data_IF_167826676730
#
_entry.id   IF_167826676730
#
_cell.length_a   1.000
_cell.length_b   1.000
_cell.length_c   1.000
_cell.angle_alpha   90.00
_cell.angle_beta   90.00
_cell.angle_gamma   90.00
#
_symmetry.space_group_name_H-M   'P 1'
#
loop_
_entity.id
_entity.type
_entity.pdbx_description
1 polymer ?
#
# COMPACT_ATOMS: atom_id res chain seq x y z
N UNK A 1 41.93 -11.62 38.95
CA UNK A 1 41.03 -10.56 38.30
C UNK A 1 40.96 -10.40 37.03
N UNK A 2 39.91 -10.59 36.58
CA UNK A 2 38.72 -11.01 36.66
C UNK A 2 38.25 -11.23 35.31
N UNK A 3 37.46 -12.53 34.96
CA UNK A 3 36.67 -13.15 34.10
C UNK A 3 35.38 -11.69 34.51
N UNK A 4 34.87 -11.59 33.01
CA UNK A 4 33.52 -10.45 32.76
C UNK A 4 32.96 -11.24 31.77
N UNK A 5 32.07 -12.13 31.80
CA UNK A 5 31.08 -12.92 30.63
C UNK A 5 30.55 -11.77 29.97
N UNK A 6 31.37 -11.76 28.46
CA UNK A 6 30.43 -11.23 27.88
C UNK A 6 28.56 -11.89 27.64
N UNK A 7 27.66 -11.59 28.13
CA UNK A 7 26.77 -11.90 28.02
C UNK A 7 26.25 -12.42 26.67
N UNK A 8 25.81 -13.75 26.40
CA UNK A 8 25.24 -14.42 25.23
C UNK A 8 23.77 -13.83 25.28
N UNK A 9 23.71 -12.70 24.42
CA UNK A 9 22.48 -12.05 23.88
C UNK A 9 21.86 -12.90 22.81
N UNK A 10 20.85 -13.86 22.84
CA UNK A 10 19.67 -14.79 22.28
C UNK A 10 18.92 -13.93 21.46
N UNK A 11 19.69 -12.45 20.88
CA UNK A 11 18.81 -11.54 20.50
C UNK A 11 18.11 -11.94 18.46
N UNK A 12 16.63 -12.51 19.05
CA UNK A 12 16.06 -13.15 17.59
C UNK A 12 16.18 -11.82 16.63
N UNK A 13 17.31 -12.49 15.89
CA UNK A 13 17.16 -11.44 14.45
C UNK A 13 16.13 -11.27 13.65
N UNK A 14 15.93 -10.08 13.37
CA UNK A 14 14.82 -9.45 12.34
C UNK A 14 14.71 -10.60 11.09
N UNK A 15 15.75 -11.37 11.09
CA UNK A 15 15.70 -12.28 9.57
C UNK A 15 14.97 -13.49 9.56
N UNK A 16 15.32 -13.88 11.24
CA UNK A 16 14.79 -15.43 11.78
C UNK A 16 13.50 -15.05 11.96
N UNK A 17 13.22 -13.85 12.53
CA UNK A 17 11.67 -13.65 12.85
C UNK A 17 11.05 -13.49 11.35
N UNK A 18 11.18 -12.67 10.42
CA UNK A 18 10.74 -12.64 8.61
C UNK A 18 10.86 -14.25 7.88
N UNK A 19 11.63 -15.06 8.30
CA UNK A 19 12.23 -16.66 7.81
C UNK A 19 11.12 -17.00 8.53
N UNK A 20 10.65 -16.96 9.57
CA UNK A 20 9.85 -17.61 10.98
C UNK A 20 8.33 -17.64 9.86
N UNK A 21 8.15 -16.19 10.01
CA UNK A 21 6.75 -15.61 9.89
C UNK A 21 6.78 -15.55 8.04
N UNK A 22 7.04 -15.98 6.92
CA UNK A 22 7.64 -16.05 6.16
C UNK A 22 6.83 -17.76 5.71
N UNK A 23 7.42 -18.47 6.55
CA UNK A 23 7.14 -20.13 6.60
C UNK A 23 5.50 -20.41 7.50
N UNK A 24 5.19 -19.45 7.98
CA UNK A 24 3.91 -19.39 8.39
C UNK A 24 2.34 -18.59 7.60
N UNK A 25 2.84 -17.56 7.56
CA UNK A 25 2.14 -16.23 7.28
C UNK A 25 1.75 -16.02 6.08
N UNK A 26 1.05 -16.94 5.31
CA UNK A 26 -0.09 -17.16 4.40
C UNK A 26 -1.53 -17.46 4.67
N UNK A 27 -1.26 -18.66 5.06
CA UNK A 27 -2.41 -19.49 5.70
C UNK A 27 -3.79 -18.88 6.72
N UNK A 28 -3.24 -17.62 7.60
CA UNK A 28 -4.13 -17.17 8.27
C UNK A 28 -4.93 -16.15 7.35
N UNK A 29 -4.55 -15.97 6.42
CA UNK A 29 -5.70 -14.88 5.06
C UNK A 29 -6.05 -15.97 4.03
N UNK A 30 -5.70 -17.31 3.72
CA UNK A 30 -6.08 -17.86 3.21
C UNK A 30 -7.91 -17.81 3.34
N UNK A 31 -8.22 -18.68 4.12
CA UNK A 31 -9.50 -18.98 5.06
C UNK A 31 -10.41 -17.92 4.54
N UNK A 32 -10.00 -16.71 5.05
CA UNK A 32 -11.21 -15.51 4.46
C UNK A 32 -10.89 -15.33 2.96
N UNK A 33 -9.89 -15.32 2.22
CA UNK A 33 -10.06 -15.14 0.84
C UNK A 33 -10.52 -16.19 -0.14
N UNK A 34 -10.24 -17.78 0.68
CA UNK A 34 -10.89 -18.81 0.26
C UNK A 34 -12.73 -18.95 0.07
N UNK A 35 -13.38 -18.42 1.48
CA UNK A 35 -14.17 -18.29 2.08
C UNK A 35 -15.23 -17.02 0.88
N UNK A 36 -14.58 -16.03 0.78
CA UNK A 36 -14.58 -14.79 -0.13
C UNK A 36 -14.90 -15.38 -1.66
N UNK A 37 -13.81 -16.01 -2.00
CA UNK A 37 -14.17 -16.89 -3.65
C UNK A 37 -15.16 -17.56 -3.51
N UNK A 38 -15.58 -18.50 -2.15
CA UNK A 38 -16.88 -19.43 -2.52
C UNK A 38 -18.47 -18.62 -2.65
N UNK A 39 -17.97 -17.39 -2.06
CA UNK A 39 -19.34 -16.30 -2.14
C UNK A 39 -19.24 -15.86 -3.30
N UNK A 40 -18.82 -15.66 -3.95
CA UNK A 40 -18.60 -14.69 -5.14
C UNK A 40 -19.08 -15.82 -6.29
N UNK A 41 -18.58 -17.80 -6.45
CA UNK A 41 -19.11 -18.55 -6.91
C UNK A 41 -20.33 -18.77 -6.61
N UNK A 42 -20.73 -18.82 -5.80
CA UNK A 42 -22.41 -19.38 -5.44
C UNK A 42 -23.26 -17.70 -5.61
N UNK A 43 -23.15 -16.78 -6.10
CA UNK A 43 -23.53 -15.57 -6.27
C UNK A 43 -24.23 -15.26 -4.68
N UNK A 44 -24.08 -15.50 -3.56
CA UNK A 44 -24.44 -15.33 -2.47
C UNK A 44 -24.01 -13.73 -1.68
N UNK A 45 -24.91 -13.67 -0.55
CA UNK A 45 -24.27 -12.06 -0.33
C UNK A 45 -23.93 -12.23 1.36
N UNK A 46 -24.69 -13.98 2.11
CA UNK A 46 -24.64 -14.44 3.36
C UNK A 46 -23.62 -15.54 2.73
N UNK A 47 -22.50 -15.86 4.14
CA UNK A 47 -21.52 -16.79 4.51
C UNK A 47 -22.50 -17.94 4.92
N UNK A 48 -22.64 -19.32 4.20
CA UNK A 48 -22.77 -20.59 4.86
C UNK A 48 -22.10 -21.53 5.29
N UNK A 49 -22.31 -22.41 6.28
CA UNK A 49 -21.61 -23.67 6.56
C UNK A 49 -21.14 -24.24 5.73
N UNK A 50 -21.48 -24.25 4.68
CA UNK A 50 -20.84 -25.16 3.28
C UNK A 50 -19.62 -24.40 2.63
N UNK A 51 -19.50 -23.01 2.85
CA UNK A 51 -18.21 -21.99 2.10
C UNK A 51 -17.39 -22.17 3.03
N UNK A 52 -18.01 -22.20 4.39
CA UNK A 52 -16.49 -21.80 5.88
C UNK A 52 -15.98 -23.08 6.04
N UNK A 53 -16.66 -24.54 5.61
CA UNK A 53 -16.36 -25.80 5.46
C UNK A 53 -15.53 -25.61 4.49
N UNK A 54 -15.70 -25.35 3.21
CA UNK A 54 -14.44 -25.65 2.32
C UNK A 54 -13.54 -24.37 2.19
N UNK A 55 -13.91 -23.80 2.62
CA UNK A 55 -12.61 -22.63 2.45
C UNK A 55 -11.58 -23.25 4.25
N UNK A 56 -11.91 -23.60 4.96
CA UNK A 56 -11.48 -24.19 6.17
C UNK A 56 -10.26 -25.49 5.46
N UNK A 57 -11.09 -26.28 4.82
CA UNK A 57 -10.51 -27.68 4.29
C UNK A 57 -9.64 -26.93 3.29
N UNK A 58 -9.41 -26.16 2.24
CA UNK A 58 -8.51 -25.65 1.29
C UNK A 58 -7.95 -25.11 2.03
N UNK A 59 -7.47 -24.33 3.32
CA UNK A 59 -6.78 -23.93 4.24
C UNK A 59 -5.87 -24.63 5.07
N UNK A 60 -6.21 -26.19 4.98
CA UNK A 60 -6.02 -26.57 6.16
C UNK A 60 -5.42 -26.18 7.66
N UNK A 61 -7.35 -25.83 7.42
CA UNK A 61 -7.36 -26.06 9.01
C UNK A 61 -8.35 -26.48 9.24
N UNK A 62 -8.56 -27.63 10.66
CA UNK A 62 -9.50 -28.42 11.00
C UNK A 62 -10.42 -27.78 12.23
N UNK A 63 -11.46 -27.78 12.13
CA UNK A 63 -12.87 -27.42 12.68
C UNK A 63 -13.74 -28.00 13.09
N UNK A 64 -14.30 -28.34 14.54
CA UNK A 64 -15.36 -29.26 14.71
C UNK A 64 -16.61 -28.19 14.15
N UNK A 65 -18.01 -29.05 13.75
CA UNK A 65 -19.07 -28.06 12.92
C UNK A 65 -19.88 -27.42 14.15
N UNK A 66 -19.34 -27.64 15.73
CA UNK A 66 -19.87 -26.55 16.19
C UNK A 66 -19.27 -24.95 16.05
N UNK A 67 -17.58 -25.53 15.97
CA UNK A 67 -16.43 -24.34 16.02
C UNK A 67 -16.99 -23.45 14.38
N UNK A 68 -17.31 -24.34 13.08
CA UNK A 68 -17.63 -24.07 12.23
C UNK A 68 -19.02 -22.99 11.98
N UNK A 69 -20.40 -23.40 12.96
CA UNK A 69 -21.15 -22.94 13.14
C UNK A 69 -20.54 -21.04 13.94
N UNK A 70 -20.25 -21.60 14.99
CA UNK A 70 -19.52 -20.11 15.69
C UNK A 70 -19.11 -19.05 14.64
N UNK A 71 -17.97 -20.10 14.03
CA UNK A 71 -17.10 -18.59 12.58
C UNK A 71 -18.46 -18.27 11.76
N UNK A 72 -19.76 -18.69 11.45
CA UNK A 72 -19.84 -18.78 10.17
C UNK A 72 -21.17 -17.34 10.80
N UNK A 73 -21.58 -17.23 11.90
CA UNK A 73 -22.01 -16.04 12.66
C UNK A 73 -21.21 -14.97 12.62
N UNK A 74 -20.17 -15.13 13.25
CA UNK A 74 -18.87 -14.18 13.88
C UNK A 74 -18.69 -13.39 12.29
N UNK A 75 -18.81 -14.38 11.02
CA UNK A 75 -18.69 -13.34 9.79
C UNK A 75 -19.90 -12.74 9.39
N UNK A 76 -21.16 -12.77 9.29
CA UNK A 76 -21.72 -12.58 8.68
C UNK A 76 -22.07 -11.66 9.83
N UNK A 77 -22.11 -11.39 10.97
CA UNK A 77 -22.24 -10.51 11.85
C UNK A 77 -21.27 -9.11 11.23
N UNK A 78 -19.93 -9.58 11.54
CA UNK A 78 -18.72 -8.75 10.71
C UNK A 78 -19.66 -8.16 9.70
N UNK A 79 -19.84 -8.62 8.69
CA UNK A 79 -20.10 -8.30 7.46
C UNK A 79 -21.66 -7.45 7.47
N UNK A 80 -22.48 -7.54 8.11
CA UNK A 80 -23.72 -6.41 8.60
C UNK A 80 -22.40 -4.93 9.03
N UNK A 81 -21.53 -5.19 9.86
CA UNK A 81 -21.36 -3.81 10.55
C UNK A 81 -20.47 -2.90 9.58
N UNK A 82 -19.86 -4.09 8.61
CA UNK A 82 -19.15 -3.87 7.49
C UNK A 82 -19.92 -2.60 6.47
N UNK A 83 -21.06 -3.27 6.38
CA UNK A 83 -22.33 -2.43 5.53
C UNK A 83 -22.47 -1.28 6.03
N UNK A 84 -22.90 -1.16 7.70
CA UNK A 84 -23.39 -0.26 8.49
C UNK A 84 -22.04 1.28 7.96
N UNK A 85 -20.64 0.65 8.22
CA UNK A 85 -19.61 1.39 8.07
C UNK A 85 -19.47 1.94 6.78
N UNK A 86 -19.88 1.07 5.57
CA UNK A 86 -19.80 1.82 4.41
C UNK A 86 -21.25 2.77 4.03
N UNK A 87 -21.59 2.46 4.43
CA UNK A 87 -22.91 3.57 4.58
C UNK A 87 -22.95 4.66 5.24
N UNK A 88 -21.66 5.57 5.65
CA UNK A 88 -21.28 6.15 5.95
C UNK A 88 -20.82 7.24 4.89
N UNK A 89 -21.38 8.68 4.60
CA UNK A 89 -20.93 9.26 3.88
C UNK A 89 -19.22 9.42 4.07
N UNK A 90 -18.29 9.93 3.09
CA UNK A 90 -17.33 10.26 3.29
C UNK A 90 -17.07 11.07 1.82
N UNK A 91 -16.80 12.25 2.02
CA UNK A 91 -16.40 13.15 1.01
C UNK A 91 -14.51 12.65 0.54
N UNK A 92 -14.58 13.12 -0.61
CA UNK A 92 -13.55 12.59 -1.41
C UNK A 92 -12.20 13.94 -0.87
N UNK A 93 -12.64 14.99 -0.28
CA UNK A 93 -12.24 15.70 0.48
C UNK A 93 -11.28 15.02 2.10
N UNK A 94 -11.35 14.28 2.62
CA UNK A 94 -11.05 13.76 3.33
C UNK A 94 -9.92 12.56 3.55
N UNK A 95 -9.28 13.49 4.02
CA UNK A 95 -7.96 12.30 4.17
C UNK A 95 -7.94 11.07 5.06
N UNK A 96 -7.34 9.88 4.23
CA UNK A 96 -7.45 8.73 5.06
C UNK A 96 -6.67 8.73 6.76
N UNK A 97 -7.45 8.22 7.53
CA UNK A 97 -6.42 8.72 8.76
C UNK A 97 -4.49 7.81 8.49
N UNK A 98 -4.42 7.40 8.12
CA UNK A 98 -3.05 6.55 7.32
C UNK A 98 -1.69 7.97 8.09
N UNK A 99 -2.22 8.73 8.14
CA UNK A 99 -1.08 10.07 7.97
C UNK A 99 0.03 9.48 8.84
N UNK A 100 1.47 9.42 8.60
CA UNK A 100 2.65 8.84 9.25
C UNK A 100 3.38 10.59 9.82
N UNK A 101 3.35 10.41 10.65
CA UNK A 101 4.38 11.33 11.38
C UNK A 101 5.29 11.14 12.43
N UNK A 102 6.90 10.95 10.91
CA UNK A 102 7.42 10.51 11.72
C UNK A 102 8.31 11.10 13.49
N UNK A 103 8.23 12.59 13.20
CA UNK A 103 8.48 13.39 14.12
C UNK A 103 7.88 12.75 16.00
N UNK A 104 8.56 12.93 16.63
CA UNK A 104 8.12 12.58 18.19
C UNK A 104 7.88 13.90 18.98
N UNK A 105 7.52 14.37 19.79
CA UNK A 105 7.16 15.22 20.49
C UNK A 105 8.58 15.14 21.42
N UNK A 106 9.23 16.94 21.09
CA UNK A 106 10.51 17.58 21.26
C UNK A 106 11.44 17.13 20.45
N UNK A 107 11.30 16.64 19.18
CA UNK A 107 12.15 16.25 18.20
C UNK A 107 12.68 17.52 17.51
N UNK A 108 13.54 18.23 17.64
CA UNK A 108 14.11 19.05 17.28
C UNK A 108 14.59 19.00 16.15
N UNK A 109 14.18 19.54 14.76
CA UNK A 109 14.54 19.63 13.46
C UNK A 109 15.52 20.46 13.00
N UNK A 110 16.45 20.26 12.69
CA UNK A 110 17.55 21.13 11.79
C UNK A 110 17.12 21.40 10.59
N UNK A 111 16.29 22.79 10.29
CA UNK A 111 15.58 23.03 9.07
C UNK A 111 16.99 23.90 8.61
N UNK A 112 17.66 23.37 7.26
CA UNK A 112 18.48 24.07 6.74
C UNK A 112 17.52 24.76 5.57
N UNK A 113 17.63 25.99 5.94
CA UNK A 113 17.18 27.30 4.65
C UNK A 113 17.84 26.86 3.39
N UNK A 114 17.76 25.82 2.27
CA UNK A 114 18.26 25.88 1.37
C UNK A 114 17.53 26.52 0.11
N UNK A 115 18.26 27.62 -0.47
CA UNK A 115 17.67 27.76 -1.82
C UNK A 115 17.91 26.87 -2.71
N UNK A 116 17.27 26.50 -3.81
CA UNK A 116 17.07 25.82 -4.75
C UNK A 116 18.08 26.66 -5.72
N UNK A 117 19.62 26.03 -5.89
CA UNK A 117 20.52 26.65 -6.95
C UNK A 117 20.28 25.55 -8.00
N UNK A 118 19.34 26.27 -9.09
CA UNK A 118 19.25 25.54 -10.29
C UNK A 118 20.92 25.83 -10.83
N UNK A 119 21.03 24.67 -11.60
CA UNK A 119 22.30 24.77 -12.56
C UNK A 119 22.01 25.91 -13.48
N UNK A 120 22.96 26.42 -14.59
CA UNK A 120 22.89 27.06 -15.91
C UNK A 120 22.09 26.22 -16.93
N UNK A 121 21.24 26.45 -17.32
CA UNK A 121 20.90 25.50 -18.56
C UNK A 121 21.68 26.05 -19.73
N UNK A 122 21.78 25.40 -20.56
CA UNK A 122 21.95 25.66 -22.01
C UNK A 122 20.59 25.87 -22.54
N UNK A 123 21.05 27.65 -23.63
CA UNK A 123 19.76 28.08 -24.68
C UNK A 123 19.35 26.64 -25.17
N UNK A 124 17.96 26.29 -25.39
CA UNK A 124 17.35 25.26 -26.87
C UNK A 124 16.71 26.02 -27.30
N UNK A 125 16.56 25.50 -28.60
CA UNK A 125 15.64 26.51 -29.44
C UNK A 125 14.54 25.49 -29.97
N UNK A 126 13.19 25.94 -30.33
CA UNK A 126 12.04 24.73 -30.91
C UNK A 126 12.64 24.40 -32.04
N UNK A 127 13.02 23.39 -32.44
CA UNK A 127 12.65 22.26 -33.61
C UNK A 127 11.69 22.88 -34.51
N UNK A 128 12.16 22.68 -35.78
CA UNK A 128 11.20 22.99 -36.78
C UNK A 128 9.74 21.83 -36.56
N UNK A 129 9.91 20.82 -36.54
CA UNK A 129 9.06 19.78 -36.55
C UNK A 129 9.18 19.49 -34.89
N UNK A 130 8.08 19.60 -33.60
CA UNK A 130 7.98 19.39 -32.13
C UNK A 130 7.98 18.56 -31.93
N UNK A 131 7.98 17.20 -32.86
CA UNK A 131 8.28 15.62 -32.37
C UNK A 131 9.35 15.20 -32.45
N UNK A 132 10.55 15.99 -32.88
CA UNK A 132 11.46 16.39 -32.68
C UNK A 132 12.17 16.19 -31.24
N UNK A 133 11.23 17.08 -30.77
CA UNK A 133 11.47 17.31 -29.29
C UNK A 133 10.91 16.48 -28.17
N UNK A 134 10.10 15.18 -28.35
CA UNK A 134 10.10 14.15 -28.05
C UNK A 134 11.11 13.73 -27.28
N UNK A 135 10.56 13.31 -25.99
CA UNK A 135 11.46 12.54 -24.90
C UNK A 135 12.50 13.37 -24.89
N UNK A 136 12.80 14.85 -25.11
CA UNK A 136 13.74 15.64 -24.45
C UNK A 136 13.76 15.58 -23.13
N UNK A 137 14.97 16.17 -22.29
CA UNK A 137 14.78 16.42 -20.84
C UNK A 137 13.57 17.35 -20.33
N UNK A 138 13.08 17.45 -19.36
CA UNK A 138 12.34 17.99 -18.90
C UNK A 138 12.55 19.31 -18.68
N UNK A 139 14.19 19.54 -18.32
CA UNK A 139 14.77 20.84 -18.03
C UNK A 139 14.56 21.70 -19.43
N UNK A 140 14.95 21.01 -20.54
CA UNK A 140 14.89 21.69 -21.84
C UNK A 140 13.77 21.82 -22.29
N UNK A 141 12.94 21.13 -22.22
CA UNK A 141 11.45 21.55 -22.31
C UNK A 141 10.82 22.53 -21.52
N UNK A 142 10.95 22.80 -20.36
CA UNK A 142 11.13 23.72 -19.39
C UNK A 142 11.19 25.14 -20.17
N UNK A 143 12.65 24.76 -20.43
CA UNK A 143 13.38 26.18 -21.04
C UNK A 143 12.69 26.65 -22.57
N UNK A 144 12.40 25.46 -23.19
CA UNK A 144 11.33 25.87 -24.71
C UNK A 144 9.96 26.81 -23.99
N UNK A 145 9.31 26.43 -22.61
CA UNK A 145 7.90 27.04 -22.42
C UNK A 145 8.18 28.46 -21.41
N UNK A 146 9.94 28.69 -20.76
CA UNK A 146 10.12 29.82 -20.16
C UNK A 146 10.67 30.81 -20.81
N UNK A 147 11.33 30.37 -22.35
CA UNK A 147 11.64 31.26 -23.16
C UNK A 147 10.60 31.24 -24.21
N UNK A 148 9.49 30.83 -24.04
CA UNK A 148 7.93 31.44 -24.68
C UNK A 148 7.93 30.67 -26.00
N UNK A 149 9.54 30.11 -26.56
CA UNK A 149 8.79 28.94 -28.04
C UNK A 149 7.93 27.66 -28.32
N UNK A 150 7.29 27.44 -27.04
CA UNK A 150 6.76 26.29 -27.20
C UNK A 150 4.94 26.81 -26.39
N UNK A 151 4.16 26.34 -26.16
CA UNK A 151 3.00 26.79 -25.06
C UNK A 151 3.07 25.05 -24.58
N UNK A 152 2.28 25.19 -23.36
CA UNK A 152 2.29 23.77 -22.28
C UNK A 152 1.36 23.05 -23.65
N UNK A 153 0.52 23.93 -23.92
CA UNK A 153 -1.10 22.76 -24.86
C UNK A 153 -0.32 22.43 -25.81
N UNK A 154 0.82 23.01 -26.64
CA UNK A 154 1.52 22.23 -28.04
C UNK A 154 2.17 20.70 -27.40
N UNK A 155 2.96 21.01 -25.70
CA UNK A 155 3.53 19.88 -25.42
C UNK A 155 2.43 18.54 -24.93
N UNK A 156 0.95 18.74 -24.93
CA UNK A 156 0.36 18.14 -24.62
C UNK A 156 -0.59 17.78 -25.47
N UNK A 157 -0.37 18.02 -26.51
CA UNK A 157 -0.76 17.53 -28.14
C UNK A 157 -0.02 16.56 -28.22
N UNK A 158 1.44 16.53 -28.11
CA UNK A 158 2.18 16.17 -28.96
C UNK A 158 2.53 14.34 -28.21
N UNK A 159 1.44 14.10 -27.05
CA UNK A 159 1.25 12.71 -26.38
C UNK A 159 -0.06 12.47 -25.76
#
# INVERSE_FOLDING_TARGET
MEQTPVAKDGAQSRRSFLSYFSGIGISSTLMPGLLWGCMQEAEEQEVTLAMTRTAAQVAGLDFSDEELEMIVDGVNQSLERFEEIRATPLENSVMPPLHFIPMVSGMDVEYVEGSLRLGARSPVTRPTDLEDAAFWSVTDLAQLIESRQVRPTELTEMY
#
